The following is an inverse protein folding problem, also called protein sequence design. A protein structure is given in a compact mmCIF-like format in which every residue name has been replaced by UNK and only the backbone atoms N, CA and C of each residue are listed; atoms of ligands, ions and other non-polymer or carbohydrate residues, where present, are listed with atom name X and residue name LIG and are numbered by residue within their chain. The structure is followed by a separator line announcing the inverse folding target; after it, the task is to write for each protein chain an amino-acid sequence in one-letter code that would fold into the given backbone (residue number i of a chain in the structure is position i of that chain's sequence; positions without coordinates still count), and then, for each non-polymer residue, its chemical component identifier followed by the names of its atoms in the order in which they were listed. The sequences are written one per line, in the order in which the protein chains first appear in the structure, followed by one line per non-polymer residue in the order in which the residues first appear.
data_IF_770162511047
#
_entry.id   IF_770162511047
#
_cell.length_a   1.000
_cell.length_b   1.000
_cell.length_c   1.000
_cell.angle_alpha   90.00
_cell.angle_beta   90.00
_cell.angle_gamma   90.00
#
_symmetry.space_group_name_H-M   'P 1'
#
loop_
_entity.id
_entity.type
_entity.pdbx_description
1 polymer ?
#
# COMPACT_ATOMS: atom_id res chain seq x y z
N UNK A 1 -38.60 -29.05 -41.13
CA UNK A 1 -36.89 -29.72 -41.10
C UNK A 1 -36.51 -27.96 -40.35
N UNK A 2 -36.05 -27.73 -39.21
CA UNK A 2 -35.69 -26.67 -38.51
C UNK A 2 -33.98 -26.38 -39.37
N UNK A 3 -33.34 -25.26 -40.28
CA UNK A 3 -32.43 -25.09 -40.72
C UNK A 3 -31.63 -24.60 -39.30
N UNK A 4 -31.22 -24.91 -38.85
CA UNK A 4 -29.79 -24.39 -37.71
C UNK A 4 -28.88 -23.29 -38.40
N UNK A 5 -29.81 -22.31 -38.77
CA UNK A 5 -27.73 -21.14 -38.84
C UNK A 5 -27.03 -21.37 -38.28
N UNK A 6 -26.01 -21.94 -38.00
CA UNK A 6 -24.52 -21.80 -37.62
C UNK A 6 -23.73 -20.55 -37.75
N UNK A 7 -23.35 -20.75 -36.35
CA UNK A 7 -21.98 -19.55 -35.99
C UNK A 7 -21.12 -19.48 -37.31
N UNK A 8 -20.86 -18.55 -38.12
CA UNK A 8 -19.76 -18.53 -39.13
C UNK A 8 -18.59 -18.61 -38.43
N UNK A 9 -17.41 -19.31 -39.04
CA UNK A 9 -16.25 -18.42 -39.00
C UNK A 9 -15.23 -17.33 -38.50
N UNK A 10 -16.10 -16.91 -39.45
CA UNK A 10 -16.02 -15.33 -40.01
C UNK A 10 -16.02 -14.58 -38.68
N UNK A 11 -17.31 -14.67 -38.06
CA UNK A 11 -18.21 -13.94 -36.78
C UNK A 11 -17.55 -14.14 -35.61
N UNK A 12 -16.79 -15.58 -35.67
CA UNK A 12 -16.41 -15.73 -34.55
C UNK A 12 -14.54 -15.52 -34.39
N UNK A 13 -13.92 -14.61 -35.43
CA UNK A 13 -12.45 -14.50 -35.22
C UNK A 13 -12.77 -12.58 -35.70
N UNK A 14 -14.32 -12.63 -36.03
CA UNK A 14 -13.94 -10.83 -35.45
C UNK A 14 -14.52 -10.68 -34.01
N UNK A 15 -14.92 -11.18 -33.57
CA UNK A 15 -15.53 -11.21 -32.27
C UNK A 15 -13.95 -11.31 -31.07
N UNK A 16 -13.17 -12.32 -31.56
CA UNK A 16 -12.20 -12.81 -31.08
C UNK A 16 -11.04 -11.41 -31.05
N UNK A 17 -11.01 -11.04 -32.21
CA UNK A 17 -10.22 -9.88 -32.39
C UNK A 17 -10.70 -8.49 -31.58
N UNK A 18 -12.07 -8.41 -31.62
CA UNK A 18 -12.47 -7.31 -30.65
C UNK A 18 -12.07 -7.61 -29.24
N UNK A 19 -12.25 -8.34 -28.51
CA UNK A 19 -12.34 -8.88 -27.12
C UNK A 19 -10.48 -9.08 -27.04
N UNK A 20 -9.76 -9.25 -27.84
CA UNK A 20 -8.61 -9.11 -27.78
C UNK A 20 -8.22 -7.54 -27.31
N UNK A 21 -8.44 -6.59 -28.37
CA UNK A 21 -8.21 -5.06 -28.20
C UNK A 21 -8.51 -4.97 -26.75
N UNK A 22 -10.03 -5.18 -26.58
CA UNK A 22 -10.28 -4.40 -25.12
C UNK A 22 -9.85 -5.19 -23.96
N UNK A 23 -9.51 -6.62 -24.02
CA UNK A 23 -8.74 -7.13 -22.90
C UNK A 23 -7.17 -6.19 -22.82
N UNK A 24 -6.78 -6.00 -23.78
CA UNK A 24 -4.99 -5.41 -23.84
C UNK A 24 -5.80 -4.48 -22.79
N UNK A 25 -6.04 -3.47 -23.15
CA UNK A 25 -5.71 -2.19 -22.60
C UNK A 25 -7.12 -2.23 -20.62
N UNK A 26 -7.71 -3.52 -20.86
CA UNK A 26 -8.96 -3.26 -20.01
C UNK A 26 -8.14 -4.31 -18.42
N UNK A 27 -7.42 -5.30 -18.69
CA UNK A 27 -6.52 -6.04 -18.05
C UNK A 27 -5.69 -5.09 -17.36
N UNK A 28 -4.49 -3.68 -17.53
CA UNK A 28 -3.87 -3.28 -16.83
C UNK A 28 -4.38 -2.41 -16.01
N UNK A 29 -5.56 -1.64 -16.37
CA UNK A 29 -6.31 -0.99 -15.91
C UNK A 29 -7.34 -1.37 -14.60
N UNK A 30 -7.59 -2.71 -15.15
CA UNK A 30 -8.14 -3.42 -13.68
C UNK A 30 -7.31 -3.88 -12.47
N UNK A 31 -6.38 -4.09 -13.18
CA UNK A 31 -5.03 -4.70 -12.26
C UNK A 31 -4.44 -3.37 -11.27
N UNK A 32 -4.78 -2.35 -12.40
CA UNK A 32 -3.79 -0.87 -10.76
C UNK A 32 -5.03 -0.44 -9.88
N UNK A 33 -6.34 -1.06 -10.36
CA UNK A 33 -7.63 -0.43 -9.63
C UNK A 33 -7.66 -1.37 -8.36
N UNK A 34 -7.09 -3.15 -8.30
CA UNK A 34 -7.48 -3.75 -7.23
C UNK A 34 -6.04 -3.25 -6.77
N UNK A 35 -4.42 -2.80 -7.06
CA UNK A 35 -3.51 -2.63 -6.47
C UNK A 35 -4.13 -1.23 -5.32
N UNK A 36 -4.68 -0.13 -6.13
CA UNK A 36 -4.93 1.19 -4.87
C UNK A 36 -6.03 0.94 -4.30
N UNK A 37 -7.12 -0.43 -4.63
CA UNK A 37 -7.82 -0.91 -3.19
C UNK A 37 -7.06 -1.69 -2.39
N UNK A 38 -5.92 -2.63 -2.50
CA UNK A 38 -5.49 -2.78 -1.67
C UNK A 38 -4.31 -2.54 -0.88
N UNK A 39 -3.77 -1.36 -1.64
CA UNK A 39 -3.27 -0.21 -0.58
C UNK A 39 -3.83 0.37 0.09
N UNK A 40 -4.94 0.81 -0.08
CA UNK A 40 -6.22 1.25 0.84
C UNK A 40 -6.44 0.85 2.25
N UNK A 41 -6.61 -1.06 2.10
CA UNK A 41 -7.02 -1.58 2.61
C UNK A 41 -5.57 -1.87 3.55
N UNK A 42 -4.28 -1.61 2.82
CA UNK A 42 -2.93 -1.70 3.84
C UNK A 42 -2.90 -0.41 4.74
N UNK A 43 -2.91 0.75 4.25
CA UNK A 43 -3.25 1.85 5.04
C UNK A 43 -4.26 1.88 6.40
N UNK A 44 -5.39 1.41 5.98
CA UNK A 44 -6.15 0.75 7.24
C UNK A 44 -5.48 -0.24 7.80
N UNK A 45 -4.64 -1.18 7.63
CA UNK A 45 -4.32 -1.81 8.56
C UNK A 45 -3.11 -1.32 9.56
N UNK A 46 -2.18 0.20 8.39
CA UNK A 46 -1.33 0.78 9.51
C UNK A 46 -1.85 1.67 10.46
N UNK A 47 -3.23 2.38 10.00
CA UNK A 47 -3.86 3.47 11.26
C UNK A 47 -3.59 3.07 12.63
N UNK A 48 -4.13 1.88 12.92
CA UNK A 48 -3.69 1.87 14.38
C UNK A 48 -2.47 1.69 15.15
N UNK A 49 -1.79 1.85 14.53
CA UNK A 49 -0.06 1.42 14.75
C UNK A 49 0.64 2.92 15.05
N UNK A 50 -0.10 3.79 13.83
CA UNK A 50 0.30 5.09 13.77
C UNK A 50 -0.18 6.10 15.22
N UNK A 51 -1.38 5.67 15.14
CA UNK A 51 -1.77 6.33 16.78
C UNK A 51 -0.77 5.71 17.82
N UNK A 52 -1.38 3.95 18.06
CA UNK A 52 -0.52 4.07 19.16
C UNK A 52 0.83 4.25 19.38
N UNK A 53 2.00 4.11 18.22
CA UNK A 53 2.74 5.03 18.38
C UNK A 53 3.21 6.67 18.65
N UNK A 54 2.18 7.20 18.31
CA UNK A 54 2.33 8.69 18.61
C UNK A 54 2.07 8.70 19.74
N UNK A 55 0.70 8.17 20.44
CA UNK A 55 1.15 7.86 21.87
C UNK A 55 2.43 7.33 23.06
N UNK A 56 2.87 6.22 22.63
CA UNK A 56 3.94 5.96 23.19
C UNK A 56 4.78 6.78 22.80
N UNK A 57 5.12 8.01 21.99
CA UNK A 57 6.25 8.74 21.83
C UNK A 57 5.94 9.94 22.69
N UNK A 58 4.91 10.44 22.75
CA UNK A 58 4.05 11.51 23.57
C UNK A 58 4.91 10.70 25.17
N UNK A 59 4.51 9.83 25.60
CA UNK A 59 4.69 9.68 26.72
C UNK A 59 5.83 9.51 27.25
N UNK A 60 7.07 9.03 25.73
CA UNK A 60 7.81 8.71 26.58
C UNK A 60 9.28 9.37 25.85
N UNK A 61 8.83 10.57 25.43
CA UNK A 61 9.55 11.87 24.76
C UNK A 61 9.99 11.16 23.27
N UNK A 62 9.73 10.66 22.70
CA UNK A 62 10.10 9.69 21.59
C UNK A 62 9.68 8.58 21.05
N UNK A 63 10.08 7.92 20.05
CA UNK A 63 9.43 6.77 18.99
C UNK A 63 10.35 5.42 19.14
N UNK A 64 11.53 6.19 19.73
CA UNK A 64 12.41 4.79 19.92
C UNK A 64 12.56 4.07 21.21
N UNK A 65 11.73 3.66 21.89
CA UNK A 65 10.73 2.51 22.86
C UNK A 65 9.96 2.04 22.47
N UNK A 66 9.26 2.58 20.89
CA UNK A 66 7.92 2.06 20.44
C UNK A 66 7.83 1.03 20.01
N UNK A 67 7.66 -0.15 20.49
CA UNK A 67 7.48 -1.61 19.88
C UNK A 67 6.58 -2.11 19.59
N UNK A 68 6.07 -3.28 18.77
CA UNK A 68 4.93 -4.06 18.31
C UNK A 68 4.73 -4.72 19.92
N UNK A 69 3.21 -4.66 20.50
CA UNK A 69 3.21 -5.28 21.48
C UNK A 69 3.49 -4.90 22.54
N UNK A 70 3.84 -3.84 23.16
CA UNK A 70 4.65 -3.38 24.63
C UNK A 70 3.86 -1.30 23.93
N UNK A 71 3.89 -1.00 25.32
CA UNK A 71 3.36 0.71 25.38
C UNK A 71 1.79 0.59 24.83
N UNK A 72 1.25 -0.06 24.92
CA UNK A 72 -0.52 -0.23 23.89
C UNK A 72 -0.46 -0.37 22.48
N UNK A 73 0.80 -0.61 22.16
CA UNK A 73 0.71 -0.96 20.43
C UNK A 73 0.39 -2.89 20.46
N UNK A 74 -0.53 -2.87 19.52
CA UNK A 74 -0.94 -3.71 18.97
C UNK A 74 0.16 -4.93 18.55
N UNK A 75 -0.02 -6.07 19.07
CA UNK A 75 1.25 -7.14 18.68
C UNK A 75 0.32 -7.18 17.06
N UNK A 76 2.32 -7.18 16.00
CA UNK A 76 2.19 -6.76 14.61
C UNK A 76 1.49 -8.03 14.09
N UNK A 77 0.25 -7.78 13.62
CA UNK A 77 0.02 -9.43 12.57
C UNK A 77 -0.23 -8.65 11.47
N UNK A 78 -0.16 -9.18 10.33
CA UNK A 78 -0.61 -9.05 8.74
C UNK A 78 -2.46 -9.03 8.52
N UNK A 79 -2.68 -9.05 6.97
CA UNK A 79 -3.58 -8.85 6.77
C UNK A 79 -3.82 -9.68 5.09
N UNK A 80 -4.70 -9.67 5.04
CA UNK A 80 -5.21 -9.70 3.35
C UNK A 80 -4.20 -9.94 2.48
N UNK A 81 -3.41 -8.25 2.58
CA UNK A 81 -2.96 -7.85 1.62
C UNK A 81 -1.20 -7.41 2.39
N UNK A 82 -0.90 -7.90 3.57
CA UNK A 82 0.27 -7.55 4.53
C UNK A 82 0.74 -8.74 4.85
N UNK A 83 1.50 -8.92 4.32
CA UNK A 83 2.17 -10.72 4.86
C UNK A 83 3.02 -10.60 5.40
N UNK A 84 3.76 -9.36 6.20
CA UNK A 84 4.28 -9.05 7.67
C UNK A 84 4.12 -7.63 7.71
N UNK A 85 3.71 -7.03 9.23
CA UNK A 85 4.03 -5.97 9.66
C UNK A 85 4.69 -6.29 10.79
N UNK A 86 5.43 -5.10 11.05
CA UNK A 86 6.71 -5.04 12.38
C UNK A 86 6.77 -3.42 12.89
N UNK A 87 6.60 -3.34 14.02
CA UNK A 87 6.82 -1.55 14.99
C UNK A 87 7.85 -1.86 15.41
N UNK A 88 9.60 -1.17 15.23
CA UNK A 88 10.56 -1.37 15.56
C UNK A 88 10.89 0.30 16.14
N UNK A 89 11.06 0.78 16.82
CA UNK A 89 11.47 2.21 17.49
C UNK A 89 10.74 3.30 16.91
N UNK A 90 9.32 2.87 16.60
CA UNK A 90 8.24 3.64 15.86
C UNK A 90 8.37 3.32 14.59
N UNK A 91 8.78 2.92 14.24
CA UNK A 91 9.24 2.71 12.57
C UNK A 91 8.03 1.67 12.39
N UNK A 92 7.17 1.96 11.29
CA UNK A 92 5.88 0.77 10.92
C UNK A 92 6.06 0.16 9.44
N UNK A 93 6.65 -1.02 9.52
CA UNK A 93 7.26 -1.62 8.14
C UNK A 93 5.92 -2.96 8.11
N UNK A 94 5.67 -2.36 6.53
CA UNK A 94 5.09 -3.63 6.39
C UNK A 94 5.26 -4.27 4.94
N UNK A 95 5.24 -5.48 4.47
CA UNK A 95 5.32 -6.31 3.27
C UNK A 95 4.06 -6.33 2.60
N UNK A 96 3.88 -5.80 1.35
CA UNK A 96 2.50 -6.51 0.47
C UNK A 96 2.68 -7.81 0.07
N UNK A 97 1.40 -8.42 0.03
CA UNK A 97 1.21 -10.07 -0.76
C UNK A 97 0.25 -9.93 -1.79
N UNK A 98 -0.42 -10.75 -2.49
CA UNK A 98 -1.50 -10.69 -3.51
C UNK A 98 -0.82 -9.59 -4.79
N UNK A 99 -1.68 -8.71 -4.92
CA UNK A 99 -1.54 -7.95 -5.73
C UNK A 99 -0.48 -6.50 -5.61
N UNK A 100 0.01 -6.15 -4.01
CA UNK A 100 1.30 -6.26 -3.75
C UNK A 100 2.11 -6.93 -3.36
N UNK A 101 2.42 -7.80 -3.72
CA UNK A 101 3.63 -8.45 -3.91
C UNK A 101 5.22 -7.76 -3.94
N UNK A 102 5.76 -7.71 -4.09
CA UNK A 102 7.69 -7.33 -3.62
C UNK A 102 6.91 -6.18 -3.79
N UNK A 103 5.94 -5.30 -2.69
CA UNK A 103 5.93 -4.07 -2.24
C UNK A 103 6.49 -4.07 -0.93
N UNK A 104 7.74 -3.43 -0.27
CA UNK A 104 7.71 -2.74 1.06
C UNK A 104 7.47 -1.30 1.35
N UNK A 105 6.96 -0.94 2.32
CA UNK A 105 5.98 0.29 3.31
C UNK A 105 6.78 0.51 4.31
N UNK A 106 7.37 1.46 4.54
CA UNK A 106 7.78 2.06 5.77
C UNK A 106 7.17 3.25 6.18
N UNK A 107 6.68 3.77 7.27
CA UNK A 107 6.45 4.81 8.02
C UNK A 107 7.56 5.57 8.99
N UNK A 108 8.05 6.35 9.01
CA UNK A 108 9.17 6.60 9.70
C UNK A 108 8.61 7.95 10.35
N UNK A 109 8.91 8.20 11.65
CA UNK A 109 8.54 8.72 12.77
C UNK A 109 9.35 10.02 12.81
N UNK A 110 9.24 11.32 12.30
CA UNK A 110 10.48 12.23 12.65
C UNK A 110 9.78 12.83 13.54
N UNK A 111 10.51 12.53 15.23
CA UNK A 111 10.49 13.19 16.33
C UNK A 111 11.26 15.00 16.53
N UNK A 112 10.02 15.34 16.42
CA UNK A 112 10.67 17.40 16.87
C UNK A 112 9.87 17.07 18.54
N UNK A 113 12.03 17.34 19.19
CA UNK A 113 12.45 17.62 20.72
C UNK A 113 11.68 18.81 21.03
N UNK A 114 11.32 20.08 20.23
CA UNK A 114 11.36 21.31 20.42
C UNK A 114 9.88 21.44 20.62
N UNK A 115 8.85 20.70 20.05
CA UNK A 115 7.30 20.83 19.96
C UNK A 115 6.75 19.84 20.82
N UNK A 116 7.77 18.88 20.79
CA UNK A 116 6.65 17.57 20.92
C UNK A 116 5.87 16.72 20.00
N UNK A 117 6.35 17.23 18.76
CA UNK A 117 5.49 16.94 17.63
C UNK A 117 5.85 15.51 16.88
N UNK A 118 5.22 15.09 16.31
CA UNK A 118 5.66 13.79 15.41
C UNK A 118 5.22 14.23 14.00
N UNK A 119 6.51 13.93 13.08
CA UNK A 119 5.94 14.06 11.71
C UNK A 119 6.16 12.79 11.20
N UNK A 120 5.30 12.19 10.08
CA UNK A 120 5.30 10.81 9.13
C UNK A 120 5.88 10.94 8.21
N UNK A 121 7.11 10.28 7.80
CA UNK A 121 7.38 10.21 6.33
C UNK A 121 7.24 8.70 5.82
N UNK A 122 7.55 8.79 4.68
CA UNK A 122 7.31 7.49 3.97
C UNK A 122 8.39 6.92 2.80
N UNK A 123 8.61 5.45 3.18
CA UNK A 123 9.09 4.78 2.23
C UNK A 123 8.36 4.30 1.19
N UNK A 124 7.92 3.81 0.13
CA UNK A 124 8.16 2.93 -0.68
C UNK A 124 8.91 2.57 -1.28
N UNK A 125 9.07 0.89 -1.72
CA UNK A 125 10.22 0.33 -2.20
C UNK A 125 9.59 -0.79 -2.79
N UNK A 126 9.87 -0.88 -4.15
CA UNK A 126 9.57 -2.07 -5.31
C UNK A 126 10.48 -2.10 -6.28
N UNK A 127 10.17 -3.36 -6.95
CA UNK A 127 10.96 -3.52 -8.53
C UNK A 127 10.19 -3.06 -9.79
N UNK A 128 8.66 -2.90 -9.07
CA UNK A 128 7.55 -2.56 -10.18
C UNK A 128 7.35 -1.13 -9.80
N UNK A 129 7.95 -0.82 -10.77
CA UNK A 129 7.32 1.14 -10.78
C UNK A 129 5.94 1.29 -10.35
N UNK A 130 5.10 1.11 -11.63
CA UNK A 130 3.53 1.11 -11.39
C UNK A 130 3.34 0.58 -9.72
N UNK A 131 3.74 -0.26 -9.38
CA UNK A 131 3.49 -0.44 -7.59
C UNK A 131 3.79 0.95 -6.57
N UNK A 132 5.20 0.78 -6.99
CA UNK A 132 6.19 1.81 -6.22
C UNK A 132 5.24 3.33 -6.40
N UNK A 133 4.67 3.80 -7.62
CA UNK A 133 3.69 5.18 -7.99
C UNK A 133 2.74 5.10 -7.21
N UNK A 134 2.05 3.82 -7.32
CA UNK A 134 0.53 3.89 -6.52
C UNK A 134 0.78 3.56 -5.22
N UNK A 135 1.75 3.36 -4.78
CA UNK A 135 1.54 3.16 -3.40
C UNK A 135 2.48 4.71 -2.87
N UNK A 136 2.81 5.57 -3.51
CA UNK A 136 3.44 7.00 -3.47
C UNK A 136 2.18 8.12 -3.01
N UNK A 137 1.35 7.17 -4.47
CA UNK A 137 0.03 8.23 -4.29
C UNK A 137 -0.96 8.18 -3.35
N UNK A 138 -0.94 6.58 -2.78
CA UNK A 138 -1.88 6.12 -1.77
C UNK A 138 -1.32 6.73 -0.23
N UNK A 139 -0.01 6.32 -0.01
CA UNK A 139 0.51 7.04 1.40
C UNK A 139 0.92 8.61 0.95
N UNK A 140 -0.03 9.60 1.21
CA UNK A 140 0.59 10.84 1.02
C UNK A 140 1.07 11.55 1.93
N UNK A 141 2.37 11.14 2.44
CA UNK A 141 3.14 11.69 3.43
C UNK A 141 4.52 11.97 2.81
N UNK A 142 5.34 12.75 3.44
CA UNK A 142 6.71 13.05 3.09
C UNK A 142 7.59 11.84 2.68
N UNK A 143 8.35 12.07 1.76
CA UNK A 143 9.54 11.02 1.48
C UNK A 143 10.57 11.24 2.84
N UNK A 144 11.28 9.88 2.62
CA UNK A 144 12.13 9.70 3.69
C UNK A 144 13.34 10.50 3.32
N UNK A 145 13.30 11.56 4.17
CA UNK A 145 14.95 11.98 3.89
C UNK A 145 14.42 13.65 3.01
N UNK A 146 13.23 13.85 2.64
CA UNK A 146 12.66 15.16 2.40
C UNK A 146 12.29 16.15 3.31
N UNK A 147 13.62 16.85 3.42
CA UNK A 147 13.67 18.10 4.43
C UNK A 147 12.17 19.28 3.54
N UNK A 148 11.54 19.90 4.46
CA UNK A 148 9.83 20.35 4.41
C UNK A 148 10.41 21.78 3.49
N UNK A 149 10.32 21.42 2.13
CA UNK A 149 10.20 22.75 1.21
C UNK A 149 9.31 22.53 -0.12
N UNK A 150 8.32 21.84 0.17
CA UNK A 150 7.22 21.66 -0.70
C UNK A 150 5.75 21.91 0.18
N UNK A 151 5.22 22.79 0.69
CA UNK A 151 3.64 22.49 1.12
C UNK A 151 3.61 23.54 0.44
#
# INVERSE_FOLDING_TARGET
MNHQRGFTLVELMIVVGIVAILSAIGLPAYQNYLQRAALTDMLQTMVPFKTAVELCAMERGGPTQCHAGEAGIPAARGSRYVSALSVTNGVIALTGQESLNGLSVEMLPVWDSTDGGIRWQRSCTSSNNSLRDNCQDQFRFADKGASDEQA
#
